data_IF_832351138383
#
_entry.id   IF_832351138383
#
_cell.length_a   1.000
_cell.length_b   1.000
_cell.length_c   1.000
_cell.angle_alpha   90.00
_cell.angle_beta   90.00
_cell.angle_gamma   90.00
#
_symmetry.space_group_name_H-M   'P 1'
#
loop_
_entity.id
_entity.type
_entity.pdbx_description
1 polymer ?
#
# COMPACT_ATOMS: atom_id res chain seq x y z
N UNK A 1 -3.65 0.49 -19.19
CA UNK A 1 -3.30 -0.03 -17.94
C UNK A 1 -4.43 1.34 -17.20
N UNK A 2 -4.98 1.14 -17.03
CA UNK A 2 -6.44 2.17 -16.00
C UNK A 2 -5.36 1.92 -14.81
N UNK A 3 -5.93 3.28 -13.60
CA UNK A 3 -5.28 3.20 -12.29
C UNK A 3 -6.05 1.72 -11.22
N UNK A 4 -6.87 1.27 -11.45
CA UNK A 4 -7.24 -0.31 -10.49
C UNK A 4 -6.44 -1.10 -10.99
N UNK A 5 -5.72 -1.27 -12.45
CA UNK A 5 -5.18 -1.86 -13.01
C UNK A 5 -3.62 -1.81 -12.36
N UNK A 6 -3.40 -0.73 -12.20
CA UNK A 6 -1.94 -0.13 -11.62
C UNK A 6 -1.97 -0.58 -10.27
N UNK A 7 -2.96 -0.42 -9.75
CA UNK A 7 -2.53 -0.59 -8.15
C UNK A 7 -2.58 -2.07 -7.68
N UNK A 8 -3.57 -2.94 -8.80
CA UNK A 8 -3.48 -4.28 -8.98
C UNK A 8 -1.93 -4.91 -8.86
N UNK A 9 -1.86 -4.33 -10.14
CA UNK A 9 -0.18 -5.05 -10.37
C UNK A 9 1.02 -4.57 -9.65
N UNK A 10 0.66 -3.27 -8.36
CA UNK A 10 1.48 -2.95 -7.72
C UNK A 10 1.52 -3.92 -6.47
N UNK A 11 0.05 -4.26 -6.09
CA UNK A 11 0.08 -5.21 -4.85
C UNK A 11 0.42 -6.45 -5.25
N UNK A 12 0.46 -7.08 -6.33
CA UNK A 12 1.48 -8.60 -6.45
C UNK A 12 2.30 -8.27 -6.77
N UNK A 13 3.27 -7.07 -7.48
CA UNK A 13 4.39 -6.90 -7.19
C UNK A 13 4.97 -6.56 -5.41
N UNK A 14 4.28 -6.61 -4.55
CA UNK A 14 4.33 -6.35 -3.01
C UNK A 14 4.68 -7.61 -2.58
N UNK A 15 3.46 -8.21 -3.02
CA UNK A 15 3.42 -10.05 -2.62
C UNK A 15 4.47 -10.28 -2.95
N UNK A 16 5.34 -10.78 -4.29
CA UNK A 16 6.60 -10.85 -5.04
C UNK A 16 7.13 -10.60 -4.09
N UNK A 17 7.42 -9.40 -3.35
CA UNK A 17 8.84 -9.18 -2.66
C UNK A 17 8.95 -9.54 -1.25
N UNK A 18 7.33 -9.33 -0.72
CA UNK A 18 7.68 -9.44 0.60
C UNK A 18 6.67 -10.69 1.49
N UNK A 19 6.33 -11.57 0.70
CA UNK A 19 5.99 -13.06 0.68
C UNK A 19 4.15 -12.90 1.19
N UNK A 20 3.74 -11.91 0.96
CA UNK A 20 2.03 -11.58 0.20
C UNK A 20 1.42 -12.20 2.03
N UNK A 21 0.57 -12.99 1.98
CA UNK A 21 -0.56 -13.03 3.36
C UNK A 21 0.26 -13.44 4.44
N UNK A 22 0.89 -13.89 4.80
CA UNK A 22 1.69 -14.43 5.54
C UNK A 22 2.91 -13.40 6.09
N UNK A 23 3.25 -12.46 5.66
CA UNK A 23 4.34 -11.64 5.21
C UNK A 23 3.13 -9.86 6.28
N UNK A 24 1.61 -10.23 6.13
CA UNK A 24 1.10 -8.80 6.06
C UNK A 24 0.42 -9.40 7.27
N UNK A 25 0.54 -10.64 7.90
CA UNK A 25 0.13 -10.69 9.36
C UNK A 25 0.55 -10.64 9.96
N UNK A 26 1.78 -10.64 10.00
CA UNK A 26 3.04 -10.31 11.19
C UNK A 26 2.85 -8.59 10.99
N UNK A 27 1.87 -7.66 10.68
CA UNK A 27 1.52 -6.58 10.66
C UNK A 27 0.43 -5.78 11.84
N UNK A 28 0.66 -4.85 12.54
CA UNK A 28 -0.25 -4.25 13.23
C UNK A 28 -0.96 -3.12 12.87
N UNK A 29 -2.18 -2.47 13.25
CA UNK A 29 -2.70 -0.80 12.53
C UNK A 29 -1.50 0.00 12.31
N UNK A 30 -0.45 0.16 13.21
CA UNK A 30 0.42 1.41 13.18
C UNK A 30 1.31 1.20 12.16
N UNK A 31 1.82 0.29 12.12
CA UNK A 31 2.82 -0.69 10.86
C UNK A 31 1.89 0.01 9.41
N UNK A 32 0.89 -0.55 9.52
CA UNK A 32 0.06 -0.23 7.94
C UNK A 32 -0.15 0.99 7.84
N UNK A 33 -0.50 1.82 8.46
CA UNK A 33 -0.38 3.78 8.72
C UNK A 33 0.74 4.30 8.77
N UNK A 34 2.27 3.51 9.20
CA UNK A 34 3.78 3.83 8.53
C UNK A 34 3.71 3.61 7.64
N UNK A 35 3.51 2.71 7.11
CA UNK A 35 3.75 2.40 5.67
C UNK A 35 3.43 3.34 4.51
N UNK A 36 2.31 3.41 4.98
CA UNK A 36 1.54 4.51 3.93
C UNK A 36 1.74 5.51 4.17
N UNK A 37 1.67 6.27 5.22
CA UNK A 37 2.76 7.40 5.57
C UNK A 37 4.03 7.91 5.18
N UNK A 38 4.74 6.88 5.23
CA UNK A 38 6.02 7.09 4.52
C UNK A 38 6.20 6.90 2.88
N UNK A 39 5.08 6.48 2.00
CA UNK A 39 4.92 6.61 0.59
C UNK A 39 3.86 8.06 0.10
N UNK A 40 3.34 8.08 1.10
CA UNK A 40 2.44 9.59 1.37
C UNK A 40 3.53 10.86 1.01
N UNK A 41 4.37 10.64 2.26
CA UNK A 41 5.76 11.61 2.78
C UNK A 41 6.68 11.33 1.10
N UNK A 42 6.95 10.58 0.38
CA UNK A 42 7.46 10.18 -0.96
C UNK A 42 6.82 11.08 -1.90
N UNK A 43 5.23 11.06 -2.00
CA UNK A 43 4.76 11.68 -3.52
C UNK A 43 4.84 13.44 -2.88
N UNK A 44 5.33 14.00 -1.76
CA UNK A 44 6.09 15.31 -1.54
C UNK A 44 7.32 15.53 -2.68
N UNK A 45 6.76 16.89 -3.35
CA UNK A 45 8.02 17.33 -3.90
C UNK A 45 9.03 18.47 -3.41
N UNK A 46 10.03 18.61 -2.58
CA UNK A 46 10.43 20.05 -2.31
C UNK A 46 10.84 20.33 -3.59
N UNK A 47 9.98 21.28 -4.28
CA UNK A 47 9.99 21.66 -6.16
C UNK A 47 8.78 21.62 -6.50
N UNK A 48 8.71 21.96 -7.57
CA UNK A 48 7.51 22.12 -8.75
C UNK A 48 6.78 20.93 -8.25
N UNK A 49 5.70 21.07 -8.96
CA UNK A 49 4.92 19.64 -8.95
C UNK A 49 5.66 18.77 -9.93
N UNK A 50 5.94 16.81 -9.21
CA UNK A 50 6.30 15.88 -10.21
C UNK A 50 4.90 15.09 -10.19
N UNK A 51 4.17 15.10 -11.02
CA UNK A 51 3.08 14.26 -11.68
C UNK A 51 3.59 13.00 -11.64
N UNK A 52 4.42 12.86 -11.59
CA UNK A 52 5.06 11.21 -12.26
C UNK A 52 5.29 10.44 -10.71
N UNK A 53 5.81 11.52 -10.09
CA UNK A 53 6.47 10.81 -8.67
C UNK A 53 4.99 10.72 -8.02
N UNK A 54 4.34 12.28 -8.22
CA UNK A 54 3.03 11.76 -7.19
C UNK A 54 2.41 10.76 -7.76
N UNK A 55 1.61 10.47 -9.09
CA UNK A 55 1.01 9.43 -9.43
C UNK A 55 2.05 7.98 -8.87
N UNK A 56 3.16 7.17 -9.45
CA UNK A 56 3.67 6.58 -8.87
C UNK A 56 3.50 6.17 -7.04
N UNK A 57 3.45 7.52 -6.26
CA UNK A 57 4.00 7.39 -5.03
C UNK A 57 2.12 6.91 -4.65
N UNK A 58 1.13 7.22 -4.97
CA UNK A 58 -0.39 7.45 -4.82
C UNK A 58 -0.49 6.05 -5.37
N UNK A 59 -0.17 5.40 -6.14
CA UNK A 59 -0.63 3.85 -6.73
C UNK A 59 0.40 3.10 -5.84
N UNK A 60 1.47 3.12 -5.13
CA UNK A 60 1.80 2.71 -4.21
C UNK A 60 0.82 2.56 -2.51
N UNK A 61 0.69 3.69 -2.17
CA UNK A 61 -0.69 3.63 -1.02
C UNK A 61 -1.66 3.41 -1.24
N UNK A 62 -2.09 3.25 -2.63
CA UNK A 62 -3.39 2.57 -2.99
C UNK A 62 -3.30 1.11 -2.42
N UNK A 63 -2.39 0.47 -3.13
CA UNK A 63 -1.73 -0.65 -2.97
C UNK A 63 -1.69 -0.90 -1.21
N UNK A 64 -0.91 -0.05 -0.85
CA UNK A 64 -1.12 -0.43 1.13
C UNK A 64 -2.02 -0.52 1.34
N UNK A 65 -2.51 0.39 0.96
CA UNK A 65 -4.23 0.81 1.57
C UNK A 65 -5.44 -0.58 1.36
N UNK A 66 -5.08 -1.31 0.26
CA UNK A 66 -5.87 -2.39 -0.11
C UNK A 66 -5.10 -3.52 1.11
N UNK A 67 -3.87 -4.05 1.12
CA UNK A 67 -3.45 -5.09 1.74
C UNK A 67 -3.28 -4.55 3.12
N UNK A 68 -3.84 -3.17 3.88
CA UNK A 68 -4.10 -3.12 5.11
C UNK A 68 -5.52 -3.35 4.92
N UNK A 69 -5.94 -3.29 4.41
CA UNK A 69 -7.98 -3.72 4.38
C UNK A 69 -8.18 -5.18 4.31
N UNK A 70 -7.25 -5.65 3.55
CA UNK A 70 -7.56 -7.37 3.51
C UNK A 70 -7.04 -8.00 4.45
N UNK A 71 -6.12 -7.24 5.49
CA UNK A 71 -5.47 -7.74 6.39
C UNK A 71 -6.86 -7.36 7.96
N UNK A 72 -7.66 -6.60 7.99
CA UNK A 72 -8.65 -5.98 8.94
C UNK A 72 -9.63 -6.78 8.47
N UNK A 73 -10.22 -7.62 7.17
CA UNK A 73 -11.06 -8.01 7.05
C UNK A 73 -11.09 -9.17 7.40
N UNK A 74 -9.32 -9.78 7.55
CA UNK A 74 -9.68 -11.15 8.13
C UNK A 74 -9.36 -10.92 9.23
N UNK A 75 -9.05 -10.02 10.54
CA UNK A 75 -9.46 -9.86 11.51
C UNK A 75 -10.85 -9.96 12.34
N UNK A 76 -11.53 -9.22 11.26
CA UNK A 76 -13.15 -9.11 11.53
C UNK A 76 -13.24 -10.65 11.52
N UNK A 77 -13.00 -11.28 10.34
CA UNK A 77 -14.03 -12.42 9.95
C UNK A 77 -12.74 -13.77 11.08
N UNK A 78 -12.37 -13.53 11.73
CA UNK A 78 -11.49 -14.35 12.94
C UNK A 78 -12.18 -13.46 14.62
N UNK A 79 -12.68 -12.88 14.59
CA UNK A 79 -13.12 -12.02 15.62
C UNK A 79 -11.82 -11.66 15.88
N UNK A 80 -11.04 -11.00 15.78
CA UNK A 80 -10.06 -10.40 16.58
C UNK A 80 -10.12 -9.19 16.43
#
# INVERSE_FOLDING_TARGET
MSVLEAVAAERERQDEKWGGLEHDDQHNSHDWLAYIVRYLGRSVAYGPFDSLRFRRHMVQVAALAVAAAEWADRLIDDGR
#
